data_IF_961309838254
#
_entry.id   IF_961309838254
#
_cell.length_a   1.000
_cell.length_b   1.000
_cell.length_c   1.000
_cell.angle_alpha   90.00
_cell.angle_beta   90.00
_cell.angle_gamma   90.00
#
_symmetry.space_group_name_H-M   'P 1'
#
loop_
_entity.id
_entity.type
_entity.pdbx_description
1 polymer ?
#
# COMPACT_ATOMS: atom_id res chain seq x y z
N UNK A 1 2.28 -3.84 -7.55
CA UNK A 1 0.55 -3.01 -8.35
C UNK A 1 0.93 -3.71 -10.02
N UNK A 2 0.00 -4.32 -10.35
CA UNK A 2 -0.29 -4.32 -11.59
C UNK A 2 -0.61 -3.14 -12.83
N UNK A 3 -0.02 -3.55 -13.98
CA UNK A 3 -0.24 -2.23 -14.84
C UNK A 3 -1.61 -1.75 -15.46
N UNK A 4 -2.69 -3.15 -15.23
CA UNK A 4 -3.98 -2.50 -15.35
C UNK A 4 -4.99 -2.21 -14.18
N UNK A 5 -3.78 -2.52 -12.84
CA UNK A 5 -5.00 -1.67 -11.87
C UNK A 5 -5.28 -0.09 -11.65
N UNK A 6 -5.08 0.46 -12.88
CA UNK A 6 -4.80 1.59 -13.16
C UNK A 6 -5.98 2.07 -14.43
N UNK A 7 -6.24 0.98 -14.71
CA UNK A 7 -7.12 0.64 -16.22
C UNK A 7 -8.09 -0.18 -16.18
N UNK A 8 -8.69 -0.43 -15.39
CA UNK A 8 -9.82 -1.48 -14.84
C UNK A 8 -10.79 -1.17 -15.95
N UNK A 9 -11.83 -0.39 -16.21
CA UNK A 9 -12.72 -0.08 -17.33
C UNK A 9 -12.18 -0.52 -18.63
N UNK A 10 -10.96 -0.02 -18.98
CA UNK A 10 -10.54 0.11 -20.36
C UNK A 10 -10.26 -0.92 -20.54
N UNK A 11 -8.76 -2.17 -19.77
CA UNK A 11 -8.59 -3.22 -19.31
C UNK A 11 -9.89 -4.24 -19.54
N UNK A 12 -11.09 -4.39 -18.71
CA UNK A 12 -12.25 -5.41 -19.17
C UNK A 12 -12.80 -4.51 -20.41
N UNK A 13 -12.75 -3.68 -20.84
CA UNK A 13 -13.57 -3.52 -22.23
C UNK A 13 -13.23 -3.93 -23.40
N UNK A 14 -11.60 -3.76 -23.28
CA UNK A 14 -10.66 -4.69 -24.24
C UNK A 14 -10.96 -6.14 -24.12
N UNK A 15 -11.01 -6.52 -23.28
CA UNK A 15 -10.89 -7.96 -23.38
C UNK A 15 -12.31 -8.84 -23.71
N UNK A 16 -13.22 -8.26 -22.77
CA UNK A 16 -14.82 -8.72 -22.60
C UNK A 16 -15.69 -8.16 -22.78
N UNK A 17 -15.57 -6.76 -23.33
CA UNK A 17 -16.73 -6.37 -23.77
C UNK A 17 -17.20 -5.30 -22.96
N UNK A 18 -17.41 -3.94 -23.24
CA UNK A 18 -18.29 -3.40 -22.43
C UNK A 18 -19.38 -3.75 -22.00
N UNK A 19 -20.17 -4.49 -22.01
CA UNK A 19 -20.93 -4.95 -21.48
C UNK A 19 -20.95 -6.16 -19.68
N UNK A 20 -19.75 -6.04 -19.77
CA UNK A 20 -18.99 -6.52 -18.35
C UNK A 20 -18.86 -5.54 -17.61
N UNK A 21 -19.12 -4.08 -17.96
CA UNK A 21 -18.91 -3.36 -16.89
C UNK A 21 -20.44 -3.25 -16.21
N UNK A 22 -20.75 -3.30 -14.78
CA UNK A 22 -21.90 -3.45 -14.43
C UNK A 22 -22.61 -1.58 -14.27
N UNK A 23 -24.23 -2.51 -14.81
CA UNK A 23 -24.81 -0.97 -15.26
C UNK A 23 -25.00 -0.40 -13.94
N UNK A 24 -24.82 1.32 -13.87
CA UNK A 24 -24.82 2.04 -12.60
C UNK A 24 -23.48 2.16 -11.92
N UNK A 25 -22.56 1.29 -12.72
CA UNK A 25 -20.82 1.16 -11.95
C UNK A 25 -20.12 2.86 -11.92
N UNK A 26 -19.63 3.01 -11.01
CA UNK A 26 -19.05 4.32 -10.98
C UNK A 26 -17.63 3.78 -10.98
N UNK A 27 -16.92 2.83 -11.53
CA UNK A 27 -15.46 2.83 -11.70
C UNK A 27 -15.37 3.64 -12.95
N UNK A 28 -14.08 4.03 -12.99
CA UNK A 28 -13.17 4.72 -13.53
C UNK A 28 -12.25 4.49 -13.78
N UNK A 29 -11.17 4.32 -15.09
CA UNK A 29 -10.10 4.32 -15.26
C UNK A 29 -9.36 5.77 -14.06
N UNK A 30 -7.92 5.20 -13.59
CA UNK A 30 -7.17 6.34 -13.33
C UNK A 30 -6.54 7.38 -14.01
N UNK A 31 -6.50 8.53 -13.82
CA UNK A 31 -5.84 9.36 -14.87
C UNK A 31 -4.75 9.31 -15.63
N UNK A 32 -4.18 7.95 -15.19
CA UNK A 32 -2.66 8.02 -15.13
C UNK A 32 -2.56 6.39 -14.94
N UNK A 33 -1.27 5.67 -15.57
CA UNK A 33 -1.03 4.55 -15.99
C UNK A 33 0.18 4.45 -14.44
N UNK A 34 0.72 2.66 -15.08
CA UNK A 34 1.86 2.49 -14.27
C UNK A 34 2.72 3.05 -14.64
N UNK A 35 3.19 2.65 -15.80
CA UNK A 35 4.64 3.33 -16.23
C UNK A 35 4.79 4.67 -15.48
N UNK A 36 4.02 5.87 -15.28
CA UNK A 36 3.78 6.96 -14.71
C UNK A 36 4.49 6.89 -13.03
N UNK A 37 4.14 5.91 -12.68
CA UNK A 37 4.12 5.69 -11.51
C UNK A 37 4.90 5.09 -10.86
N UNK A 38 5.43 4.12 -11.51
CA UNK A 38 6.59 2.71 -11.09
C UNK A 38 7.97 3.54 -11.25
N UNK A 39 8.47 4.38 -11.60
CA UNK A 39 9.67 5.22 -11.04
C UNK A 39 9.83 5.61 -9.57
N UNK A 40 8.55 6.21 -9.34
CA UNK A 40 8.43 6.67 -8.10
C UNK A 40 7.63 5.33 -6.94
N UNK A 41 7.12 4.42 -7.07
CA UNK A 41 7.37 3.30 -6.23
C UNK A 41 8.63 2.67 -6.15
N UNK A 42 9.45 2.48 -6.94
CA UNK A 42 11.06 1.87 -6.96
C UNK A 42 11.49 3.28 -6.37
N UNK A 43 11.88 4.56 -6.57
CA UNK A 43 12.25 5.36 -5.51
C UNK A 43 12.21 5.35 -3.78
N UNK A 44 10.34 4.93 -3.87
CA UNK A 44 9.88 4.93 -2.33
C UNK A 44 10.75 2.81 -1.54
N UNK A 45 10.66 2.31 -2.34
CA UNK A 45 11.04 1.15 -2.08
C UNK A 45 12.58 1.00 -1.46
N UNK A 46 13.09 1.87 -2.56
CA UNK A 46 15.27 2.27 -2.02
C UNK A 46 14.88 3.16 -0.71
N UNK A 47 13.96 4.32 -0.55
CA UNK A 47 14.12 4.92 0.46
C UNK A 47 13.60 4.62 1.86
N UNK A 48 12.52 3.63 1.85
CA UNK A 48 11.97 2.74 3.10
C UNK A 48 12.89 1.63 3.30
N UNK A 49 13.50 0.63 2.21
CA UNK A 49 14.41 -0.33 2.34
C UNK A 49 13.01 -1.57 1.98
N UNK A 50 12.76 -1.96 1.01
CA UNK A 50 12.06 -3.04 0.63
C UNK A 50 13.07 -4.37 0.16
N UNK A 51 12.56 -5.27 1.31
CA UNK A 51 12.88 -6.73 0.46
C UNK A 51 12.40 -7.24 -0.36
N UNK A 52 12.85 -7.90 -1.68
CA UNK A 52 11.85 -8.60 -2.27
C UNK A 52 12.90 -9.40 -3.45
N UNK A 53 12.29 -9.86 -4.11
CA UNK A 53 12.49 -10.47 -5.74
C UNK A 53 11.85 -10.01 -6.57
N UNK A 54 12.33 -8.87 -7.40
CA UNK A 54 11.57 -8.74 -8.88
C UNK A 54 11.41 -9.96 -9.72
N UNK A 55 10.01 -10.28 -10.29
CA UNK A 55 10.11 -11.42 -11.38
C UNK A 55 10.54 -10.38 -12.74
N UNK A 56 10.32 -8.85 -12.54
CA UNK A 56 10.37 -8.65 -14.22
C UNK A 56 10.83 -6.99 -14.55
N UNK A 57 12.51 -7.44 -14.68
CA UNK A 57 13.08 -6.00 -14.50
C UNK A 57 13.47 -5.57 -15.66
N UNK A 58 13.30 -4.15 -16.46
CA UNK A 58 13.53 -3.70 -17.90
C UNK A 58 12.97 -4.82 -18.95
N UNK A 59 12.30 -5.71 -18.54
CA UNK A 59 11.88 -6.76 -19.37
C UNK A 59 12.16 -8.58 -19.12
N UNK A 60 13.13 -8.27 -18.61
CA UNK A 60 13.86 -9.37 -18.03
C UNK A 60 13.32 -10.37 -17.43
N UNK A 61 12.64 -11.40 -17.43
CA UNK A 61 11.69 -12.00 -16.61
C UNK A 61 12.92 -12.95 -15.72
N UNK A 62 12.49 -12.97 -14.57
CA UNK A 62 13.12 -14.19 -13.02
C UNK A 62 11.61 -14.87 -12.52
N UNK A 63 12.07 -16.12 -12.83
CA UNK A 63 11.07 -16.89 -12.68
C UNK A 63 11.24 -17.45 -11.15
N UNK A 64 11.79 -16.31 -10.29
CA UNK A 64 12.00 -16.70 -8.38
C UNK A 64 11.10 -15.44 -8.12
N UNK A 65 10.30 -14.42 -9.23
CA UNK A 65 10.16 -13.59 -8.81
C UNK A 65 8.83 -13.41 -9.15
N UNK A 66 7.77 -12.68 -8.50
CA UNK A 66 6.36 -12.44 -9.25
C UNK A 66 6.29 -12.70 -10.85
N UNK A 67 5.97 -13.66 -11.65
CA UNK A 67 6.20 -13.56 -12.97
C UNK A 67 4.86 -12.95 -13.44
N UNK A 68 4.34 -12.60 -12.83
CA UNK A 68 3.01 -11.41 -13.72
C UNK A 68 3.13 -10.33 -13.56
N UNK A 69 4.68 -9.93 -12.81
CA UNK A 69 4.98 -8.80 -12.50
C UNK A 69 4.94 -7.74 -13.77
N UNK A 70 4.63 -6.32 -13.47
CA UNK A 70 5.16 -5.80 -14.78
C UNK A 70 6.64 -5.00 -14.72
N UNK A 71 6.96 -4.00 -15.99
CA UNK A 71 8.29 -4.06 -15.68
C UNK A 71 8.76 -3.09 -15.25
N UNK A 72 9.46 -3.19 -14.51
CA UNK A 72 10.45 -2.50 -13.47
C UNK A 72 11.46 -1.94 -13.47
N UNK A 73 11.87 -0.69 -13.76
CA UNK A 73 12.82 0.12 -14.01
C UNK A 73 14.05 -0.49 -12.78
N UNK A 74 14.10 -1.21 -11.99
CA UNK A 74 15.18 -1.74 -11.14
C UNK A 74 14.94 -2.24 -10.25
N UNK A 75 15.59 -3.93 -10.03
CA UNK A 75 15.09 -4.51 -8.60
C UNK A 75 15.04 -3.77 -7.40
N UNK A 76 14.47 -4.40 -6.50
CA UNK A 76 14.42 -4.17 -4.78
C UNK A 76 15.72 -3.58 -4.20
N UNK A 77 16.04 -2.72 -3.66
CA UNK A 77 17.22 -2.83 -2.81
C UNK A 77 17.97 -3.71 -1.96
N UNK A 78 17.22 -4.79 -1.61
CA UNK A 78 17.92 -5.66 -0.74
C UNK A 78 16.82 -7.15 -0.95
N UNK A 79 17.19 -8.50 -1.21
CA UNK A 79 17.15 -9.77 -1.45
C UNK A 79 15.82 -9.88 -1.24
N UNK A 80 14.93 -11.10 -1.01
CA UNK A 80 14.29 -11.30 -0.61
C UNK A 80 14.09 -11.83 0.72
N UNK A 81 12.99 -11.67 1.65
CA UNK A 81 12.93 -12.27 2.91
C UNK A 81 13.41 -13.98 2.97
N UNK A 82 13.93 -14.92 4.22
CA UNK A 82 13.86 -15.93 3.54
C UNK A 82 12.60 -16.90 4.49
N UNK A 83 12.35 -17.60 3.27
CA UNK A 83 11.18 -18.49 3.84
C UNK A 83 11.57 -19.76 4.81
N UNK A 84 10.48 -19.66 5.64
CA UNK A 84 10.98 -20.71 6.83
C UNK A 84 10.00 -21.32 7.32
N UNK A 85 10.10 -23.06 7.29
CA UNK A 85 9.61 -24.08 7.62
C UNK A 85 8.06 -24.04 6.97
N UNK A 86 6.93 -23.78 7.50
CA UNK A 86 5.66 -23.13 6.83
C UNK A 86 5.96 -22.76 5.64
N UNK A 87 6.22 -21.64 5.40
CA UNK A 87 6.37 -20.97 4.19
C UNK A 87 6.71 -21.90 2.84
N UNK A 88 8.24 -22.90 3.34
CA UNK A 88 8.86 -23.58 2.16
C UNK A 88 7.75 -24.57 1.60
N UNK A 89 6.57 -25.42 2.52
CA UNK A 89 6.05 -25.95 2.76
C UNK A 89 4.79 -25.60 1.73
N UNK A 90 4.28 -24.51 1.90
CA UNK A 90 3.22 -23.60 1.27
C UNK A 90 3.39 -23.84 -0.11
N UNK A 91 4.54 -22.94 -0.69
CA UNK A 91 5.08 -22.97 -1.96
C UNK A 91 5.84 -24.20 -2.53
N UNK A 92 5.89 -25.04 -1.45
CA UNK A 92 6.20 -26.52 -2.57
C UNK A 92 4.78 -26.98 -2.81
N UNK A 93 3.89 -26.98 -1.82
CA UNK A 93 2.62 -27.40 -1.96
C UNK A 93 1.81 -26.57 -3.14
N UNK A 94 2.10 -24.98 -3.34
CA UNK A 94 1.62 -24.55 -4.46
C UNK A 94 2.10 -24.81 -6.31
N UNK A 95 3.50 -25.28 -5.93
CA UNK A 95 3.88 -26.11 -7.24
C UNK A 95 3.60 -26.90 -7.75
N UNK A 96 2.71 -27.84 -6.33
CA UNK A 96 2.30 -29.12 -6.95
C UNK A 96 0.98 -28.66 -7.67
N UNK A 97 0.60 -27.75 -7.65
CA UNK A 97 -0.99 -27.86 -8.39
C UNK A 97 -0.42 -26.58 -9.31
N UNK A 98 0.65 -26.80 -9.77
CA UNK A 98 0.81 -25.74 -11.16
C UNK A 98 1.17 -24.33 -11.16
N UNK A 99 0.85 -23.77 -9.68
CA UNK A 99 0.95 -22.61 -9.38
C UNK A 99 2.27 -21.92 -9.22
N UNK A 100 2.62 -20.45 -9.11
CA UNK A 100 3.69 -19.78 -9.39
C UNK A 100 4.51 -19.24 -8.27
N UNK A 101 4.50 -19.92 -6.72
CA UNK A 101 4.57 -18.92 -5.52
C UNK A 101 6.11 -18.04 -5.55
N UNK A 102 5.64 -16.48 -5.41
CA UNK A 102 7.08 -16.07 -4.66
C UNK A 102 7.42 -15.24 -3.68
N UNK A 103 7.76 -14.99 -3.44
CA UNK A 103 8.27 -13.94 -2.10
C UNK A 103 7.58 -12.77 -1.89
N UNK A 104 6.80 -13.11 -1.16
CA UNK A 104 6.07 -11.24 -1.59
C UNK A 104 7.16 -10.08 -0.69
N UNK A 105 7.26 -8.87 -1.22
CA UNK A 105 7.92 -7.91 -0.92
C UNK A 105 7.63 -7.48 0.31
N UNK A 106 8.61 -7.17 1.18
CA UNK A 106 8.21 -6.64 2.22
C UNK A 106 9.10 -5.65 2.69
N UNK A 107 8.62 -4.56 3.58
CA UNK A 107 9.38 -3.50 3.98
C UNK A 107 9.95 -3.70 5.29
N UNK A 108 11.26 -4.73 5.24
CA UNK A 108 11.64 -5.42 6.47
C UNK A 108 12.83 -5.53 5.31
N UNK A 109 14.23 -5.17 6.61
CA UNK A 109 15.69 -5.60 5.95
C UNK A 109 15.96 -6.91 6.29
N UNK A 110 16.20 -7.53 4.94
CA UNK A 110 16.42 -8.80 5.11
C UNK A 110 17.95 -9.37 5.29
N UNK A 111 18.47 -7.90 5.13
CA UNK A 111 20.27 -7.49 5.53
C UNK A 111 20.32 -6.20 6.01
N UNK A 112 21.71 -6.05 6.19
CA UNK A 112 21.90 -4.51 6.89
C UNK A 112 22.40 -3.86 5.58
N UNK A 113 20.56 -2.57 5.83
CA UNK A 113 20.59 -1.51 4.89
C UNK A 113 20.06 0.26 5.94
N UNK A 114 20.73 0.78 4.92
CA UNK A 114 21.14 2.29 5.83
C UNK A 114 20.96 2.16 7.18
N UNK A 115 22.65 1.65 7.47
CA UNK A 115 22.66 1.71 8.70
C UNK A 115 22.05 0.87 9.50
N UNK A 116 20.69 -0.20 9.69
CA UNK A 116 19.80 -0.69 9.94
C UNK A 116 20.01 -1.94 9.84
N UNK A 117 19.94 -3.12 10.84
CA UNK A 117 20.43 -4.18 11.12
C UNK A 117 19.38 -4.96 10.25
N UNK A 118 20.13 -5.86 9.87
CA UNK A 118 18.82 -7.09 8.82
C UNK A 118 17.86 -7.48 9.91
N UNK A 119 16.97 -8.37 9.63
CA UNK A 119 15.73 -9.09 10.49
C UNK A 119 16.81 -10.30 10.89
N UNK A 120 15.75 -10.46 12.18
CA UNK A 120 16.21 -11.74 13.27
C UNK A 120 15.45 -12.61 13.21
N UNK A 121 14.59 -12.93 12.71
CA UNK A 121 13.65 -13.54 12.47
C UNK A 121 13.05 -14.30 13.32
N UNK A 122 12.59 -13.43 14.23
CA UNK A 122 12.06 -13.73 15.81
C UNK A 122 9.97 -13.42 15.07
N UNK A 123 9.32 -14.38 16.13
CA UNK A 123 7.85 -14.44 15.15
C UNK A 123 6.58 -13.04 16.09
N UNK A 124 7.23 -12.03 16.47
CA UNK A 124 6.58 -11.04 17.21
C UNK A 124 6.13 -9.74 16.29
N UNK A 125 6.90 -9.33 15.04
CA UNK A 125 6.58 -8.28 14.46
C UNK A 125 5.75 -8.12 13.79
N UNK A 126 4.74 -9.03 13.78
CA UNK A 126 3.02 -8.79 12.85
C UNK A 126 2.36 -7.94 14.03
N UNK A 127 2.66 -8.15 15.25
CA UNK A 127 1.29 -6.96 15.97
C UNK A 127 2.80 -5.61 16.89
N UNK A 128 3.49 -5.73 16.80
CA UNK A 128 4.12 -5.30 17.75
C UNK A 128 5.62 -4.32 16.68
N UNK A 129 6.25 -3.69 17.92
CA UNK A 129 7.00 -2.67 16.78
C UNK A 129 8.43 -4.05 16.63
N UNK A 130 9.56 -3.47 15.87
CA UNK A 130 10.61 -4.29 15.80
C UNK A 130 11.96 -3.55 16.78
N UNK A 131 12.29 -4.45 17.70
CA UNK A 131 13.77 -3.71 18.78
C UNK A 131 14.92 -3.50 17.87
N UNK A 132 15.43 -3.85 16.74
CA UNK A 132 16.25 -3.81 15.95
C UNK A 132 16.06 -2.80 14.75
N UNK A 133 14.88 -2.57 14.76
CA UNK A 133 14.52 -1.48 13.78
C UNK A 133 14.35 -2.00 11.99
N UNK A 134 14.45 -3.25 11.84
CA UNK A 134 14.77 -3.95 10.74
C UNK A 134 12.91 -3.82 9.89
N UNK A 135 12.05 -3.74 10.44
CA UNK A 135 10.72 -3.15 10.51
C UNK A 135 10.67 -1.75 9.59
N UNK A 136 10.85 -1.57 8.91
CA UNK A 136 10.70 -0.29 8.02
C UNK A 136 9.47 0.33 7.77
N UNK A 137 9.39 1.58 8.66
CA UNK A 137 8.70 2.53 9.07
C UNK A 137 8.74 3.92 8.40
N UNK A 138 8.27 5.11 8.28
CA UNK A 138 8.40 6.21 8.55
C UNK A 138 9.54 7.10 9.95
N UNK A 139 8.65 6.21 10.54
CA UNK A 139 9.16 6.34 12.16
C UNK A 139 10.99 5.66 12.30
N UNK A 140 11.28 5.07 11.31
CA UNK A 140 12.45 4.51 11.10
C UNK A 140 13.67 4.84 10.17
N UNK A 141 12.65 5.65 9.37
CA UNK A 141 13.37 5.43 7.97
C UNK A 141 13.46 7.19 7.57
N UNK A 142 12.49 7.61 6.93
CA UNK A 142 12.32 9.40 6.49
C UNK A 142 12.11 10.26 7.51
N UNK A 143 11.12 10.05 8.67
CA UNK A 143 11.40 10.44 9.77
C UNK A 143 12.79 11.13 10.38
N UNK A 144 13.09 10.41 11.17
CA UNK A 144 14.60 10.73 11.71
C UNK A 144 15.67 11.47 9.94
N UNK A 145 15.44 11.08 9.12
CA UNK A 145 16.65 11.59 7.87
C UNK A 145 15.47 13.41 8.06
N UNK A 146 14.51 13.42 7.87
CA UNK A 146 13.63 14.68 7.58
C UNK A 146 14.07 15.74 8.44
N UNK A 147 14.29 15.11 10.00
CA UNK A 147 14.70 15.35 11.48
C UNK A 147 16.07 16.47 11.59
N UNK A 148 17.03 15.38 10.89
CA UNK A 148 18.26 15.49 10.90
C UNK A 148 18.79 16.87 9.82
N UNK A 149 17.60 17.18 9.03
CA UNK A 149 17.88 18.67 8.37
C UNK A 149 17.56 19.90 8.99
N UNK A 150 16.73 19.54 10.03
CA UNK A 150 16.22 20.72 11.12
C UNK A 150 15.25 21.42 10.31
N UNK A 151 14.49 20.54 9.09
CA UNK A 151 13.58 21.56 8.07
C UNK A 151 12.14 20.56 8.66
N UNK A 152 12.25 19.73 9.49
CA UNK A 152 11.33 18.99 9.99
C UNK A 152 10.60 19.62 11.58
N UNK A 153 9.39 19.51 11.86
CA UNK A 153 8.60 19.67 13.09
C UNK A 153 7.63 18.72 13.34
N UNK A 154 8.01 18.20 14.16
CA UNK A 154 6.52 16.83 14.43
C UNK A 154 6.19 17.47 15.93
N UNK A 155 4.78 17.39 15.74
CA UNK A 155 3.95 17.92 16.78
C UNK A 155 3.00 17.23 16.82
N UNK A 156 3.53 15.78 18.23
CA UNK A 156 2.45 14.84 18.56
C UNK A 156 1.84 15.66 19.68
N UNK A 157 0.05 14.65 20.04
CA UNK A 157 -1.05 14.73 20.60
C UNK A 157 -1.60 15.83 19.97
N UNK A 158 -1.53 16.46 18.66
CA UNK A 158 -2.27 17.20 17.71
C UNK A 158 -3.31 16.79 17.45
N UNK A 159 -4.59 16.63 17.25
CA UNK A 159 -5.90 16.58 16.11
C UNK A 159 -6.42 17.82 15.27
N UNK A 160 -5.98 17.19 14.51
CA UNK A 160 -6.26 18.41 13.19
C UNK A 160 -8.12 18.07 13.62
N UNK A 161 -8.57 19.75 14.00
CA UNK A 161 -10.02 19.57 13.80
C UNK A 161 -10.53 20.29 12.35
N UNK A 162 -9.81 21.02 11.83
CA UNK A 162 -10.46 21.35 10.32
C UNK A 162 -9.04 22.00 9.36
N UNK A 163 -9.51 22.37 8.07
CA UNK A 163 -8.37 22.60 7.30
C UNK A 163 -9.18 24.00 6.81
N UNK A 164 -8.42 24.91 6.79
CA UNK A 164 -9.02 26.72 7.19
C UNK A 164 -8.72 26.99 5.45
N UNK A 165 -9.75 27.75 5.07
CA UNK A 165 -9.43 28.39 3.81
C UNK A 165 -9.71 29.75 3.83
N UNK A 166 -9.47 30.79 3.09
CA UNK A 166 -9.71 32.33 2.60
C UNK A 166 -11.30 32.16 2.18
N UNK A 167 -11.60 33.74 2.01
CA UNK A 167 -13.17 33.87 1.14
C UNK A 167 -13.21 33.10 -0.35
N UNK A 168 -11.74 32.94 -1.26
CA UNK A 168 -11.73 32.73 -2.00
C UNK A 168 -11.22 30.85 -1.97
N UNK A 169 -11.49 30.78 -1.30
CA UNK A 169 -11.30 28.70 -0.90
C UNK A 169 -9.75 28.57 -1.02
N UNK A 170 -9.18 29.45 -1.09
CA UNK A 170 -7.54 28.59 -0.74
C UNK A 170 -7.11 28.59 0.45
N UNK A 171 -6.29 27.55 0.95
CA UNK A 171 -6.24 26.82 1.91
C UNK A 171 -5.18 27.71 2.68
N UNK A 172 -5.13 28.25 3.95
CA UNK A 172 -4.66 29.13 4.70
C UNK A 172 -3.92 28.71 5.79
N UNK A 173 -4.02 27.61 6.29
CA UNK A 173 -3.81 26.52 7.59
C UNK A 173 -4.22 25.51 8.05
N UNK A 174 -4.33 24.94 8.95
CA UNK A 174 -5.03 23.87 10.14
C UNK A 174 -5.22 24.51 11.33
N UNK A 175 -6.43 24.11 11.90
CA UNK A 175 -6.73 24.19 13.08
C UNK A 175 -6.86 23.11 13.52
N UNK A 176 -6.03 22.86 14.92
CA UNK A 176 -5.98 21.89 15.74
C UNK A 176 -6.01 21.77 17.19
N UNK A 177 -6.49 20.77 17.81
CA UNK A 177 -6.07 20.65 19.51
C UNK A 177 -4.92 19.82 20.19
N UNK A 178 -4.31 20.56 20.72
CA UNK A 178 -3.23 20.30 21.90
C UNK A 178 -3.39 20.43 23.28
N UNK A 179 -3.72 19.13 24.22
CA UNK A 179 -4.11 19.49 25.76
C UNK A 179 -5.31 19.95 25.82
N UNK A 180 -6.31 19.72 24.63
CA UNK A 180 -8.07 20.90 24.45
C UNK A 180 -8.00 22.15 24.54
N UNK A 181 -6.68 22.61 24.30
CA UNK A 181 -6.66 24.23 23.43
C UNK A 181 -6.26 24.09 22.18
N UNK A 182 -6.94 24.99 21.57
CA UNK A 182 -7.26 25.42 20.15
C UNK A 182 -5.95 25.97 19.76
N UNK A 183 -5.38 25.72 18.49
CA UNK A 183 -4.03 26.19 17.91
C UNK A 183 -4.92 26.67 16.43
N UNK A 184 -3.86 27.15 15.27
CA UNK A 184 -3.76 27.10 14.45
C UNK A 184 -2.52 27.30 13.71
N UNK A 185 -2.27 26.75 13.27
CA UNK A 185 -1.00 26.30 11.82
C UNK A 185 -1.02 27.04 10.73
N UNK A 186 0.05 28.25 10.52
CA UNK A 186 -0.60 28.25 8.77
C UNK A 186 0.49 27.44 7.68
N UNK A 187 -0.43 27.28 6.98
CA UNK A 187 0.57 26.71 5.62
C UNK A 187 -0.21 26.82 4.36
N UNK A 188 1.15 26.98 3.61
CA UNK A 188 0.60 27.03 2.13
C UNK A 188 -0.16 25.68 1.32
N UNK A 189 0.54 24.91 2.08
CA UNK A 189 -0.04 23.64 1.48
C UNK A 189 -0.08 22.54 2.78
N UNK A 190 -1.37 21.60 2.23
CA UNK A 190 -1.67 20.72 3.49
C UNK A 190 -2.17 19.21 2.95
N UNK A 191 -1.16 18.14 3.63
CA UNK A 191 -1.71 17.14 3.02
C UNK A 191 -1.95 16.32 3.85
N UNK A 192 -3.47 15.58 3.42
CA UNK A 192 -4.20 14.79 3.98
C UNK A 192 -3.67 13.59 4.06
N UNK A 193 -3.15 13.50 5.16
CA UNK A 193 -2.64 11.49 5.33
C UNK A 193 -3.33 10.66 6.57
N UNK A 194 -4.16 11.00 6.91
CA UNK A 194 -4.54 10.86 8.52
C UNK A 194 -5.74 9.38 8.07
N UNK A 195 -5.15 8.95 7.29
CA UNK A 195 -6.13 7.39 6.69
C UNK A 195 -7.50 7.48 6.20
N UNK A 196 -8.10 6.78 5.46
CA UNK A 196 -9.05 6.98 4.28
C UNK A 196 -10.40 7.26 5.26
N UNK A 197 -11.01 6.93 6.48
CA UNK A 197 -11.88 7.71 7.16
C UNK A 197 -11.91 8.91 7.76
N UNK A 198 -10.99 9.37 8.41
CA UNK A 198 -10.47 10.23 8.96
C UNK A 198 -10.10 11.71 8.20
N UNK A 199 -9.68 11.15 6.84
CA UNK A 199 -9.67 12.12 5.32
C UNK A 199 -10.71 12.48 5.25
N UNK A 200 -11.49 11.87 5.13
CA UNK A 200 -13.34 11.63 4.90
C UNK A 200 -13.94 13.16 5.48
N UNK A 201 -13.61 12.61 6.92
CA UNK A 201 -14.35 13.19 7.80
C UNK A 201 -14.18 14.74 8.28
N UNK A 202 -12.15 14.48 7.87
CA UNK A 202 -11.50 15.89 8.49
C UNK A 202 -12.48 17.47 6.74
N UNK A 203 -12.23 16.38 5.65
CA UNK A 203 -12.85 17.07 4.61
C UNK A 203 -14.10 17.70 4.74
N UNK A 204 -15.26 17.49 5.71
CA UNK A 204 -16.48 17.50 5.82
C UNK A 204 -16.59 18.16 6.98
N UNK A 205 -16.00 17.91 7.73
CA UNK A 205 -15.93 18.85 9.14
C UNK A 205 -15.22 20.81 8.65
N UNK A 206 -14.62 20.74 7.38
CA UNK A 206 -14.01 22.04 7.02
C UNK A 206 -14.53 22.50 6.07
N UNK A 207 -15.53 22.95 6.83
CA UNK A 207 -16.69 23.55 6.12
C UNK A 207 -16.54 25.31 6.37
N UNK A 208 -16.46 25.86 4.66
CA UNK A 208 -16.10 26.99 4.94
C UNK A 208 -17.48 28.12 3.87
N UNK A 209 -17.88 29.46 4.06
CA UNK A 209 -18.20 30.35 2.84
C UNK A 209 -18.22 29.46 1.62
N UNK A 210 -17.14 29.09 0.84
CA UNK A 210 -16.45 28.33 -0.43
C UNK A 210 -17.06 26.72 -0.27
N UNK A 211 -17.29 26.27 0.42
CA UNK A 211 -17.19 25.10 0.71
C UNK A 211 -18.70 24.71 1.61
N UNK A 212 -19.74 24.95 1.53
CA UNK A 212 -20.43 25.13 2.87
C UNK A 212 -20.79 23.42 2.98
N UNK A 213 -20.85 22.19 2.39
CA UNK A 213 -20.80 21.39 2.71
C UNK A 213 -19.41 20.34 2.71
N UNK A 214 -18.38 20.99 3.23
CA UNK A 214 -17.48 20.32 3.61
C UNK A 214 -16.24 20.57 2.30
N UNK A 215 -14.96 21.13 2.86
CA UNK A 215 -13.40 21.43 1.78
C UNK A 215 -13.75 20.19 0.57
N UNK A 216 -13.65 20.10 -0.71
CA UNK A 216 -13.55 20.04 -2.10
C UNK A 216 -14.86 18.87 -2.33
N UNK A 217 -15.96 19.21 -1.64
CA UNK A 217 -17.33 18.35 -1.50
C UNK A 217 -17.82 19.25 -2.40
N UNK A 218 -17.66 19.64 -3.03
CA UNK A 218 -18.66 20.83 -4.43
C UNK A 218 -19.95 19.59 -5.35
N UNK A 219 -19.47 18.59 -5.15
CA UNK A 219 -20.37 17.81 -6.14
C UNK A 219 -20.88 16.81 -5.11
N UNK A 220 -20.77 16.67 -3.90
CA UNK A 220 -21.38 15.84 -2.63
C UNK A 220 -20.78 14.41 -3.00
N UNK A 221 -19.30 14.17 -3.08
CA UNK A 221 -19.13 13.05 -3.43
C UNK A 221 -18.17 12.27 -1.88
N UNK A 222 -17.64 13.31 -1.78
CA UNK A 222 -16.43 13.30 -0.46
C UNK A 222 -17.52 12.35 0.44
N UNK A 223 -17.18 10.91 1.37
CA UNK A 223 -17.86 9.70 1.89
C UNK A 223 -18.63 8.83 1.17
N UNK A 224 -18.82 8.86 -0.14
CA UNK A 224 -19.18 8.19 -1.06
C UNK A 224 -18.17 7.02 -1.75
N UNK A 225 -18.80 5.92 -2.35
CA UNK A 225 -17.92 5.13 -3.49
C UNK A 225 -16.82 4.52 -2.47
N UNK A 226 -16.98 4.46 -1.50
CA UNK A 226 -15.84 3.53 -0.66
C UNK A 226 -15.93 1.88 -0.58
N UNK A 227 -14.57 1.79 -1.74
CA UNK A 227 -14.59 0.50 -1.91
C UNK A 227 -13.17 -0.32 -1.29
N UNK A 228 -13.56 -1.28 0.18
CA UNK A 228 -12.11 -2.23 0.29
C UNK A 228 -11.38 -3.06 -0.63
N UNK A 229 -10.64 -3.13 -0.53
CA UNK A 229 -9.70 -4.93 -0.62
C UNK A 229 -10.83 -5.81 -0.32
N UNK A 230 -11.28 -6.61 -1.56
CA UNK A 230 -12.48 -7.71 -0.90
C UNK A 230 -11.32 -8.79 -0.53
N UNK A 231 -11.71 -8.94 1.02
CA UNK A 231 -11.22 -9.92 1.71
C UNK A 231 -11.47 -11.13 1.83
N UNK A 232 -11.15 -12.24 1.14
CA UNK A 232 -11.48 -13.45 0.55
C UNK A 232 -12.06 -14.05 2.21
N UNK A 233 -12.63 -15.43 2.31
CA UNK A 233 -12.73 -16.55 2.92
C UNK A 233 -11.37 -16.67 3.51
N UNK A 234 -10.77 -16.48 4.61
CA UNK A 234 -9.31 -16.95 4.99
C UNK A 234 -9.36 -18.88 5.14
N UNK A 235 -9.28 -19.82 4.64
CA UNK A 235 -8.58 -21.07 5.15
C UNK A 235 -8.21 -21.50 5.85
N UNK A 236 -8.08 -21.72 7.16
CA UNK A 236 -7.35 -22.59 8.16
C UNK A 236 -7.60 -23.85 8.33
N UNK A 237 -5.61 -24.56 7.62
CA UNK A 237 -5.58 -25.68 7.80
C UNK A 237 -5.14 -26.10 9.33
N UNK A 238 -5.54 -27.05 9.73
CA UNK A 238 -5.10 -27.79 11.08
C UNK A 238 -4.73 -28.74 10.90
N UNK A 239 -3.15 -28.83 11.57
CA UNK A 239 -2.17 -29.83 11.02
C UNK A 239 -2.16 -30.95 12.50
N UNK A 240 -2.13 -32.54 12.33
CA UNK A 240 -1.76 -32.97 14.21
C UNK A 240 -0.21 -33.12 14.19
N UNK A 241 0.55 -32.07 13.97
CA UNK A 241 2.03 -31.49 14.18
C UNK A 241 1.64 -30.58 14.45
N UNK A 242 2.81 -30.14 15.45
CA UNK A 242 3.44 -28.47 15.18
C UNK A 242 4.11 -27.92 14.08
N UNK A 243 3.84 -26.83 13.58
CA UNK A 243 4.35 -26.72 12.46
C UNK A 243 5.35 -25.48 13.19
N UNK A 244 5.41 -25.26 14.08
CA UNK A 244 6.50 -24.34 14.78
C UNK A 244 5.88 -22.71 14.10
N UNK A 245 5.01 -22.06 13.73
CA UNK A 245 4.96 -21.32 12.86
C UNK A 245 5.25 -20.02 13.32
N UNK A 246 4.80 -20.19 14.83
CA UNK A 246 6.10 -18.73 15.63
C UNK A 246 7.01 -18.39 15.43
N UNK A 247 7.65 -19.11 14.87
CA UNK A 247 9.51 -19.61 14.60
C UNK A 247 9.38 -19.11 12.81
N UNK A 248 9.74 -17.87 12.47
CA UNK A 248 10.12 -17.01 11.55
C UNK A 248 9.20 -15.63 11.38
N UNK A 249 9.27 -15.03 10.05
CA UNK A 249 8.45 -13.68 9.87
C UNK A 249 7.11 -13.92 9.72
N UNK A 250 6.42 -13.65 10.57
CA UNK A 250 4.96 -13.19 9.76
C UNK A 250 4.71 -12.47 9.41
N UNK A 251 5.38 -11.21 9.08
CA UNK A 251 4.79 -10.39 8.21
C UNK A 251 5.49 -10.56 6.65
N UNK A 252 6.18 -11.72 5.91
CA UNK A 252 6.17 -11.58 5.03
C UNK A 252 5.37 -13.17 4.61
N UNK A 253 4.78 -13.28 3.29
CA UNK A 253 4.08 -14.41 2.96
C UNK A 253 4.67 -14.95 1.98
N UNK A 254 3.96 -16.13 1.58
CA UNK A 254 3.88 -17.43 0.09
C UNK A 254 3.06 -16.10 -0.46
N UNK A 255 3.40 -15.49 -1.79
CA UNK A 255 2.40 -14.63 -2.45
C UNK A 255 2.58 -15.79 -3.88
N UNK A 256 1.25 -15.75 -4.32
CA UNK A 256 0.54 -16.36 -5.91
C UNK A 256 -0.46 -15.60 -6.30
N UNK A 257 0.04 -15.12 -7.82
CA UNK A 257 -0.52 -14.17 -8.37
C UNK A 257 -1.76 -14.61 -9.44
N UNK A 258 -1.37 -15.97 -9.77
CA UNK A 258 -1.88 -16.64 -10.47
C UNK A 258 -3.48 -16.65 -11.07
N UNK A 259 -4.49 -16.35 -9.71
CA UNK A 259 -5.36 -16.09 -10.09
C UNK A 259 -5.79 -14.42 -9.61
N UNK A 260 -5.33 -13.29 -9.73
CA UNK A 260 -4.81 -11.98 -9.53
C UNK A 260 -5.43 -11.58 -10.91
N UNK A 261 -6.19 -10.56 -11.18
CA UNK A 261 -6.44 -10.05 -12.55
C UNK A 261 -6.62 -10.30 -13.45
N UNK A 262 -6.14 -10.72 -14.71
CA UNK A 262 -6.23 -10.74 -15.89
C UNK A 262 -5.20 -12.47 -16.17
N UNK A 263 -4.61 -12.80 -15.08
CA UNK A 263 -3.52 -13.52 -15.16
C UNK A 263 -4.51 -15.18 -15.38
N UNK A 264 -5.63 -15.49 -15.67
CA UNK A 264 -6.50 -16.01 -15.32
C UNK A 264 -7.54 -16.21 -16.35
N UNK A 265 -8.86 -16.41 -16.86
CA UNK A 265 -9.82 -16.19 -17.42
C UNK A 265 -11.06 -16.27 -17.24
N UNK A 266 -11.39 -14.24 -16.99
CA UNK A 266 -12.61 -14.01 -16.20
C UNK A 266 -13.64 -13.91 -17.25
N UNK A 267 -13.76 -15.00 -18.29
CA UNK A 267 -14.82 -14.33 -19.10
C UNK A 267 -16.36 -14.92 -18.83
N UNK A 268 -15.98 -15.96 -17.32
CA UNK A 268 -17.66 -16.28 -16.61
C UNK A 268 -17.53 -15.02 -15.55
N UNK A 269 -16.85 -14.23 -15.48
CA UNK A 269 -17.17 -13.29 -14.48
C UNK A 269 -17.90 -11.53 -14.85
N UNK A 270 -18.27 -11.24 -14.04
CA UNK A 270 -19.08 -9.93 -14.63
C UNK A 270 -17.50 -8.77 -14.91
N UNK A 271 -16.47 -8.89 -14.40
CA UNK A 271 -15.35 -7.80 -13.76
C UNK A 271 -14.24 -8.63 -13.76
N UNK A 272 -13.18 -7.51 -14.02
CA UNK A 272 -11.97 -7.37 -13.87
C UNK A 272 -11.38 -6.82 -12.72
N UNK A 273 -11.37 -7.14 -11.47
CA UNK A 273 -10.75 -6.09 -10.13
C UNK A 273 -10.42 -6.85 -9.25
#
# INVERSE_FOLDING_TARGET
LNPWDFKVVSETTRRYGASRIPVGSTVEDWPFGYEELEPFYGRVEHEIGVSGQAGNVKGEKNPNGNPFEGPRQRDYPMPALRWTGFLDRMAASARTLGWQPFPGPAAINSETYQERSGCMYHGHCNKGGCHVDAKNSPAVTTIPRAEATGRLKVVTHATVTKIETDAQGKVTGVTYLQDREEFFQPARFVFVASYTYENTRLLLLSKSRAFPIGLSNNHAQVGKHYLSHHQGAGVTALFPYDLHAWYGLPAQGVAVDDFADDNFDHSGLDFIG
#
